data_IF_936610032712
#
_entry.id   IF_936610032712
#
_cell.length_a   1.000
_cell.length_b   1.000
_cell.length_c   1.000
_cell.angle_alpha   90.00
_cell.angle_beta   90.00
_cell.angle_gamma   90.00
#
_symmetry.space_group_name_H-M   'P 1'
#
loop_
_entity.id
_entity.type
_entity.pdbx_description
1 polymer ?
#
# COMPACT_ATOMS: atom_id res chain seq x y z
N UNK A 1 43.10 0.73 3.01
CA UNK A 1 41.41 0.91 2.80
C UNK A 1 40.56 0.35 3.74
N UNK A 2 40.19 1.53 4.35
CA UNK A 2 38.65 0.91 5.22
C UNK A 2 37.47 0.60 4.62
N UNK A 3 37.01 -0.42 4.43
CA UNK A 3 35.73 -0.82 3.76
C UNK A 3 35.05 0.04 4.37
N UNK A 4 34.08 0.95 3.41
CA UNK A 4 32.58 1.06 4.04
C UNK A 4 31.98 0.19 3.80
N UNK A 5 31.51 -0.02 5.48
CA UNK A 5 30.42 -0.50 6.09
C UNK A 5 29.26 -0.24 5.31
N UNK A 6 28.69 -1.16 4.11
CA UNK A 6 27.51 -1.10 3.72
C UNK A 6 26.35 -1.92 4.03
N UNK A 7 24.95 -1.49 3.87
CA UNK A 7 24.02 -2.17 4.82
C UNK A 7 22.90 -2.27 3.97
N UNK A 8 22.05 -3.28 4.00
CA UNK A 8 20.91 -3.18 3.37
C UNK A 8 19.47 -2.68 3.96
N UNK A 9 18.83 -1.93 4.03
CA UNK A 9 17.33 -1.41 3.98
C UNK A 9 16.21 -1.98 3.20
N UNK A 10 15.29 -2.73 3.89
CA UNK A 10 14.21 -3.19 3.08
C UNK A 10 13.48 -2.43 2.56
N UNK A 11 12.77 -1.82 2.23
CA UNK A 11 11.42 -1.05 1.91
C UNK A 11 10.70 -1.68 1.39
N UNK A 12 9.68 -1.81 2.10
CA UNK A 12 7.91 -2.70 1.58
C UNK A 12 7.00 -1.65 1.05
N UNK A 13 6.97 -1.86 -0.01
CA UNK A 13 6.16 -1.36 -1.20
C UNK A 13 4.09 -1.16 -0.72
N UNK A 14 3.46 -0.06 -1.24
CA UNK A 14 1.92 -0.67 -0.88
C UNK A 14 1.30 -1.44 -1.36
N UNK A 15 1.93 -1.82 -2.74
CA UNK A 15 1.66 -3.24 -3.24
C UNK A 15 2.54 -4.32 -2.80
N UNK A 16 2.76 -4.43 -1.27
CA UNK A 16 3.35 -5.49 -0.76
C UNK A 16 4.61 -5.88 -1.30
N UNK A 17 5.30 -5.51 -2.00
CA UNK A 17 6.50 -5.96 -3.16
C UNK A 17 7.51 -5.18 -1.83
N UNK A 18 8.89 -5.81 -2.23
CA UNK A 18 9.92 -5.30 -1.18
C UNK A 18 11.27 -5.06 -2.52
N UNK A 19 11.79 -3.84 -1.72
CA UNK A 19 13.22 -3.25 -2.25
C UNK A 19 14.25 -3.46 -1.73
N UNK A 20 15.41 -4.14 -1.86
CA UNK A 20 16.29 -3.86 -0.95
C UNK A 20 17.64 -2.96 -1.24
N UNK A 21 18.01 -1.78 -0.68
CA UNK A 21 18.67 -0.57 -0.84
C UNK A 21 19.90 -0.47 0.25
N UNK A 22 21.16 -0.67 -0.42
CA UNK A 22 22.20 -0.94 0.42
C UNK A 22 22.72 1.01 0.88
N UNK A 23 22.91 1.02 2.11
CA UNK A 23 23.26 2.25 2.18
C UNK A 23 24.51 2.49 3.30
N UNK A 24 25.14 2.98 2.77
CA UNK A 24 26.34 3.88 3.63
C UNK A 24 25.81 4.19 5.24
N UNK A 25 27.02 3.98 6.32
CA UNK A 25 27.05 4.40 7.26
C UNK A 25 26.54 6.33 8.13
N UNK A 26 26.39 6.87 6.54
CA UNK A 26 25.61 8.58 6.59
C UNK A 26 24.58 8.56 5.92
N UNK A 27 23.77 7.59 5.00
CA UNK A 27 22.90 7.46 4.34
C UNK A 27 21.91 8.34 4.88
N UNK A 28 20.99 9.14 4.43
CA UNK A 28 19.73 9.97 4.38
C UNK A 28 18.47 9.08 4.26
N UNK A 29 17.35 9.81 4.70
CA UNK A 29 15.88 9.26 4.55
C UNK A 29 16.15 9.54 2.97
N UNK A 30 16.71 10.62 2.37
CA UNK A 30 16.43 11.01 1.14
C UNK A 30 17.63 10.08 0.12
N UNK A 31 18.41 9.76 0.62
CA UNK A 31 18.97 8.89 -0.23
C UNK A 31 18.57 7.62 -0.62
N UNK A 32 17.74 6.66 0.66
CA UNK A 32 17.15 5.95 0.58
C UNK A 32 16.25 5.99 -0.74
N UNK A 33 14.94 7.04 -0.32
CA UNK A 33 13.68 7.56 -1.03
C UNK A 33 14.52 7.68 -2.57
N UNK A 34 15.51 8.84 -3.16
CA UNK A 34 15.71 8.39 -4.32
C UNK A 34 15.96 7.49 -5.16
N UNK A 35 16.70 6.49 -4.38
CA UNK A 35 17.19 4.94 -4.61
C UNK A 35 16.00 4.16 -5.16
N UNK A 36 14.74 4.62 -3.92
CA UNK A 36 13.64 3.98 -4.23
C UNK A 36 12.87 4.31 -5.57
N UNK A 37 12.65 5.50 -5.63
CA UNK A 37 11.94 6.16 -6.90
C UNK A 37 12.46 5.71 -8.22
N UNK A 38 13.99 5.89 -8.46
CA UNK A 38 14.97 4.99 -9.77
C UNK A 38 14.70 3.83 -9.72
N UNK A 39 14.69 2.63 -8.54
CA UNK A 39 14.20 1.66 -9.11
C UNK A 39 12.92 1.58 -9.52
N UNK A 40 11.87 2.17 -9.21
CA UNK A 40 10.93 2.05 -9.44
C UNK A 40 10.34 2.51 -11.07
N UNK A 41 11.49 3.60 -11.25
CA UNK A 41 11.24 3.94 -12.68
C UNK A 41 10.05 5.65 -12.33
N UNK A 42 9.72 6.12 -10.88
CA UNK A 42 8.90 7.20 -10.80
C UNK A 42 9.60 7.86 -10.89
N UNK A 43 10.08 9.44 -11.51
CA UNK A 43 10.52 10.70 -11.40
C UNK A 43 10.16 10.85 -9.92
N UNK A 44 9.04 11.15 -9.37
CA UNK A 44 9.15 12.10 -8.08
C UNK A 44 8.07 11.42 -7.79
N UNK A 45 7.93 10.84 -6.33
CA UNK A 45 7.60 10.24 -5.51
C UNK A 45 6.57 11.43 -4.31
N UNK A 46 6.64 12.43 -4.80
CA UNK A 46 5.76 13.77 -4.03
C UNK A 46 4.75 13.18 -2.92
N UNK A 47 3.69 12.68 -3.18
CA UNK A 47 2.95 12.33 -2.49
C UNK A 47 3.11 11.26 -0.95
N UNK A 48 4.37 10.52 -1.19
CA UNK A 48 4.81 9.34 -0.53
C UNK A 48 6.06 9.71 0.13
N UNK A 49 6.05 9.40 1.44
CA UNK A 49 7.28 9.46 2.33
C UNK A 49 7.88 7.85 2.69
N UNK A 50 8.76 8.01 3.28
CA UNK A 50 9.46 6.71 4.21
C UNK A 50 8.41 6.66 5.59
N UNK A 51 8.34 5.19 6.20
CA UNK A 51 8.28 5.52 7.40
C UNK A 51 8.76 3.98 7.93
N UNK A 52 8.98 4.25 9.90
CA UNK A 52 8.96 2.93 10.07
C UNK A 52 8.19 2.54 10.94
N UNK A 53 7.95 1.41 11.65
CA UNK A 53 7.03 0.96 12.04
C UNK A 53 7.40 0.82 13.86
N UNK A 54 7.07 1.31 14.56
CA UNK A 54 7.20 1.89 15.96
C UNK A 54 6.58 1.57 16.70
N UNK A 55 5.73 0.84 18.07
CA UNK A 55 4.71 0.41 18.78
C UNK A 55 3.32 0.58 17.65
N UNK A 56 3.44 0.10 16.90
CA UNK A 56 2.25 -0.18 15.67
C UNK A 56 1.55 0.70 14.97
N UNK A 57 2.41 1.34 14.88
CA UNK A 57 2.20 2.83 14.21
C UNK A 57 3.24 3.09 13.29
N UNK A 58 3.10 4.09 12.28
CA UNK A 58 3.84 4.70 11.01
C UNK A 58 4.45 5.71 11.39
N UNK A 59 5.46 5.81 11.88
CA UNK A 59 6.29 7.34 12.10
C UNK A 59 7.10 7.59 10.74
N UNK A 60 6.60 8.78 10.06
CA UNK A 60 7.33 9.24 8.75
C UNK A 60 8.88 9.86 9.30
N UNK A 61 9.88 9.28 8.49
CA UNK A 61 11.24 9.77 8.48
C UNK A 61 10.99 11.30 8.16
N UNK A 62 12.43 12.48 8.88
CA UNK A 62 12.55 13.30 8.19
C UNK A 62 13.67 12.99 6.89
N UNK A 63 13.62 13.32 5.76
CA UNK A 63 14.17 12.60 4.72
C UNK A 63 15.34 13.34 4.84
N UNK A 64 15.80 14.64 5.26
CA UNK A 64 17.28 15.24 5.11
C UNK A 64 17.79 14.04 6.57
N UNK A 65 17.50 14.05 7.61
CA UNK A 65 17.93 13.03 8.91
C UNK A 65 18.62 11.53 8.15
N UNK A 66 19.76 11.16 9.05
CA UNK A 66 20.62 10.24 9.11
C UNK A 66 19.53 9.33 9.81
N UNK A 67 19.15 8.04 8.42
CA UNK A 67 18.87 6.48 9.17
C UNK A 67 19.23 5.91 10.73
N UNK A 68 20.47 6.37 10.95
CA UNK A 68 20.82 5.94 12.46
C UNK A 68 20.30 6.88 13.60
N UNK A 69 19.26 7.56 13.20
CA UNK A 69 18.15 8.15 13.78
C UNK A 69 17.08 7.15 14.39
N UNK A 70 16.64 6.90 13.72
CA UNK A 70 15.26 5.88 13.61
C UNK A 70 15.93 4.35 13.63
N UNK A 71 17.03 3.84 13.51
CA UNK A 71 17.29 2.50 13.90
C UNK A 71 17.77 2.70 15.27
N UNK A 72 17.64 1.41 16.07
CA UNK A 72 18.10 1.25 17.02
C UNK A 72 19.94 1.05 17.96
N UNK A 73 20.23 1.43 18.59
CA UNK A 73 21.72 2.01 19.08
C UNK A 73 22.20 0.35 18.34
N UNK A 74 21.89 -0.51 18.80
CA UNK A 74 22.36 -1.93 17.92
C UNK A 74 22.85 -1.97 16.53
N UNK A 75 22.29 -0.77 15.95
CA UNK A 75 22.60 -0.23 14.52
C UNK A 75 24.29 -0.03 14.53
N UNK A 76 25.02 0.29 15.69
CA UNK A 76 26.35 0.22 15.73
C UNK A 76 27.04 -0.46 16.44
N UNK A 77 26.77 -1.65 17.27
CA UNK A 77 27.09 -2.71 17.41
C UNK A 77 27.67 -3.55 16.09
N UNK A 78 29.46 -2.81 15.64
CA UNK A 78 30.00 -4.23 14.90
C UNK A 78 30.27 -5.62 15.59
N UNK A 79 29.64 -6.54 15.37
CA UNK A 79 29.58 -8.06 15.83
C UNK A 79 30.96 -8.53 15.89
N UNK A 80 31.70 -7.79 16.53
CA UNK A 80 32.93 -8.56 16.91
C UNK A 80 32.71 -9.95 18.14
N UNK A 81 31.12 -9.65 18.33
CA UNK A 81 30.52 -10.69 19.64
C UNK A 81 29.91 -11.08 18.64
N UNK A 82 29.51 -12.56 18.72
CA UNK A 82 28.56 -13.31 18.56
C UNK A 82 27.85 -13.35 19.28
N UNK A 83 26.95 -12.06 18.73
CA UNK A 83 25.22 -12.34 19.25
C UNK A 83 24.49 -13.16 17.75
N UNK A 84 24.06 -14.33 18.88
CA UNK A 84 23.41 -15.09 17.76
C UNK A 84 21.70 -14.57 17.42
N UNK A 85 21.47 -13.72 17.18
CA UNK A 85 20.70 -12.94 17.09
C UNK A 85 20.53 -12.40 15.28
N UNK A 86 20.35 -12.83 14.00
CA UNK A 86 20.19 -12.19 12.86
C UNK A 86 19.97 -11.08 12.90
N UNK A 87 20.61 -10.74 12.55
CA UNK A 87 21.02 -8.91 12.31
C UNK A 87 19.29 -8.66 11.59
N UNK A 88 18.16 -8.28 12.25
CA UNK A 88 16.69 -8.03 11.55
C UNK A 88 16.79 -7.35 10.37
N UNK A 89 16.44 -7.42 9.23
CA UNK A 89 16.14 -6.67 8.25
C UNK A 89 15.88 -5.21 8.54
N UNK A 90 16.76 -4.04 8.55
CA UNK A 90 16.29 -2.28 8.39
C UNK A 90 14.94 -2.88 7.71
N UNK A 91 13.70 -2.47 7.97
CA UNK A 91 12.49 -2.48 7.32
C UNK A 91 12.06 -0.44 7.66
N UNK A 92 11.81 -0.10 6.26
CA UNK A 92 10.89 1.19 6.12
C UNK A 92 10.15 0.56 4.98
N UNK A 93 9.25 1.49 5.11
CA UNK A 93 7.49 1.51 4.49
C UNK A 93 7.51 2.54 3.93
N UNK A 94 7.21 2.39 2.29
CA UNK A 94 6.93 3.65 1.52
C UNK A 94 5.53 3.59 1.48
N UNK A 95 4.80 5.02 1.94
CA UNK A 95 3.21 4.95 2.37
C UNK A 95 3.09 6.52 2.00
N UNK A 96 1.98 6.51 1.54
CA UNK A 96 1.34 7.64 1.07
C UNK A 96 1.21 8.46 2.52
N UNK A 97 2.01 9.73 1.97
CA UNK A 97 1.83 11.31 3.17
C UNK A 97 0.99 11.94 3.16
N UNK A 98 0.56 12.46 1.76
CA UNK A 98 0.04 13.84 1.31
C UNK A 98 -1.16 13.08 0.39
N UNK A 99 -1.82 13.33 1.09
CA UNK A 99 -4.01 12.68 0.14
C UNK A 99 -3.96 13.99 -0.87
N UNK A 100 -4.41 13.33 -1.75
CA UNK A 100 -5.53 13.94 -3.24
C UNK A 100 -5.98 13.30 -3.51
N UNK A 101 -7.69 13.68 -3.14
CA UNK A 101 -8.86 13.47 -4.03
C UNK A 101 -8.71 13.26 -5.52
N UNK A 102 -7.69 14.13 -6.24
CA UNK A 102 -7.89 13.81 -7.66
C UNK A 102 -6.64 13.16 -8.26
N UNK A 103 -7.00 11.94 -8.19
CA UNK A 103 -5.82 10.78 -8.86
C UNK A 103 -5.48 11.45 -9.94
N UNK A 104 -5.55 12.00 -11.02
CA UNK A 104 -5.30 12.32 -11.91
C UNK A 104 -3.77 13.36 -12.54
N UNK A 105 -3.69 13.82 -10.52
CA UNK A 105 -2.47 14.36 -10.19
C UNK A 105 -1.20 13.31 -10.52
N UNK A 106 -1.78 12.11 -10.28
CA UNK A 106 -0.70 11.46 -10.78
C UNK A 106 -0.52 10.57 -12.36
N UNK A 107 0.34 11.68 -12.99
CA UNK A 107 0.95 11.44 -14.60
C UNK A 107 1.54 10.10 -14.91
N UNK A 108 2.62 9.72 -14.71
CA UNK A 108 2.90 8.27 -13.89
C UNK A 108 1.76 7.08 -13.33
N UNK A 109 1.90 6.06 -14.47
CA UNK A 109 0.99 5.03 -14.47
C UNK A 109 1.67 4.39 -12.67
N UNK A 110 3.03 3.81 -12.91
CA UNK A 110 3.21 3.63 -11.50
C UNK A 110 2.73 3.86 -9.86
N UNK A 111 3.21 5.61 -9.98
CA UNK A 111 2.93 6.44 -8.68
C UNK A 111 1.17 6.14 -8.63
N UNK A 112 1.01 6.53 -9.56
CA UNK A 112 -1.01 6.26 -9.36
C UNK A 112 -1.23 5.11 -8.84
N UNK A 113 -0.83 3.99 -9.14
CA UNK A 113 -1.16 2.62 -8.50
C UNK A 113 -0.32 2.31 -7.37
N UNK A 114 0.69 2.83 -6.75
CA UNK A 114 1.13 2.61 -5.85
C UNK A 114 0.44 3.73 -4.56
N UNK A 115 -0.25 4.86 -4.87
CA UNK A 115 -0.83 5.86 -4.46
C UNK A 115 -2.67 4.86 -3.50
N UNK A 116 -2.97 4.08 -4.78
CA UNK A 116 -4.29 3.52 -4.79
C UNK A 116 -4.21 2.42 -3.82
N UNK A 117 -2.50 1.74 -4.35
CA UNK A 117 -2.72 0.28 -3.52
C UNK A 117 -2.50 0.98 -1.85
N UNK A 118 -2.06 2.22 -1.47
CA UNK A 118 -1.20 2.11 -0.23
C UNK A 118 -3.01 2.37 0.33
N UNK A 119 -3.96 3.50 -0.32
CA UNK A 119 -5.29 3.84 -0.25
C UNK A 119 -6.39 2.88 0.33
N UNK A 120 -6.02 1.54 -0.59
CA UNK A 120 -6.94 0.15 -0.87
C UNK A 120 -6.50 -0.18 1.12
N UNK A 121 -5.16 -0.79 1.01
CA UNK A 121 -4.97 -0.84 2.39
C UNK A 121 -5.71 -0.01 4.15
N UNK A 122 -5.57 1.01 3.75
CA UNK A 122 -6.60 2.03 4.98
C UNK A 122 -7.73 2.07 4.53
N UNK A 123 -8.62 1.82 3.71
CA UNK A 123 -10.10 1.14 2.75
C UNK A 123 -10.46 -0.07 3.90
N UNK A 124 -9.11 -0.86 3.70
CA UNK A 124 -10.08 -2.01 4.39
C UNK A 124 -9.63 -2.45 5.77
N UNK A 125 -8.95 -1.13 6.12
CA UNK A 125 -8.64 -0.93 7.96
C UNK A 125 -9.47 -0.20 8.80
N UNK A 126 -10.14 0.88 7.82
CA UNK A 126 -11.44 1.87 8.24
C UNK A 126 -12.12 1.28 8.61
N UNK A 127 -12.99 2.16 9.65
CA UNK A 127 -14.18 1.77 11.50
C UNK A 127 -15.26 2.67 11.00
N UNK A 128 -15.66 3.43 9.41
CA UNK A 128 -16.28 4.22 9.27
C UNK A 128 -17.73 3.59 8.66
N UNK A 129 -18.53 2.81 9.90
CA UNK A 129 -19.52 2.14 10.07
C UNK A 129 -21.00 2.84 9.18
N UNK A 130 -21.14 4.13 9.11
CA UNK A 130 -21.83 4.92 8.81
C UNK A 130 -21.90 4.82 7.27
N UNK A 131 -21.11 4.50 6.26
CA UNK A 131 -20.86 4.78 4.62
C UNK A 131 -20.86 3.30 4.37
N UNK A 132 -21.57 2.14 4.56
CA UNK A 132 -21.76 0.93 4.15
C UNK A 132 -21.44 0.77 2.73
N UNK A 133 -22.75 1.66 1.75
CA UNK A 133 -22.55 1.89 0.39
C UNK A 133 -21.18 1.70 -0.12
N UNK A 134 -20.52 3.14 0.88
CA UNK A 134 -19.16 3.64 -0.06
C UNK A 134 -18.41 2.10 0.08
N UNK A 135 -18.06 1.56 1.12
CA UNK A 135 -17.19 0.39 0.90
C UNK A 135 -17.87 -0.91 -0.69
N UNK A 136 -19.39 -1.08 -0.69
CA UNK A 136 -19.57 -1.57 -1.65
C UNK A 136 -19.02 -0.92 -3.55
N UNK A 137 -19.28 0.09 -3.16
CA UNK A 137 -18.48 0.78 -4.29
C UNK A 137 -17.72 1.02 -4.41
N UNK A 138 -16.54 1.38 -3.45
CA UNK A 138 -15.14 0.62 -3.65
C UNK A 138 -14.41 -0.43 -3.94
N UNK A 139 -14.95 -1.25 -3.27
CA UNK A 139 -15.03 -2.93 -3.52
C UNK A 139 -15.21 -3.20 -5.18
N UNK A 140 -16.68 -2.39 -6.03
CA UNK A 140 -16.72 -2.38 -7.16
C UNK A 140 -15.33 -1.85 -8.24
N UNK A 141 -15.30 -0.82 -7.49
CA UNK A 141 -14.01 -0.42 -8.35
C UNK A 141 -12.33 -1.00 -8.43
N UNK A 142 -12.69 -1.42 -6.79
CA UNK A 142 -11.38 -2.32 -6.92
C UNK A 142 -11.38 -3.96 -7.65
N UNK A 143 -12.57 -4.50 -7.58
CA UNK A 143 -12.97 -5.66 -9.19
C UNK A 143 -12.28 -5.18 -9.76
N UNK A 144 -13.14 -3.89 -10.58
CA UNK A 144 -12.71 -3.23 -11.93
C UNK A 144 -11.32 -3.26 -12.38
N UNK A 145 -10.80 -2.54 -11.28
CA UNK A 145 -9.26 -2.47 -11.23
C UNK A 145 -7.95 -3.13 -11.27
N UNK A 146 -8.40 -4.60 -10.86
CA UNK A 146 -7.64 -5.75 -10.57
C UNK A 146 -8.19 -6.70 -11.47
N UNK A 147 -9.44 -6.82 -12.14
CA UNK A 147 -9.58 -8.09 -13.12
C UNK A 147 -10.46 -7.43 -14.32
N UNK A 148 -10.72 -5.76 -14.15
CA UNK A 148 -11.28 -5.30 -15.99
C UNK A 148 -13.00 -6.17 -15.46
N UNK A 149 -13.36 -5.98 -17.09
CA UNK A 149 -14.95 -6.25 -17.10
C UNK A 149 -14.61 -7.90 -16.54
N UNK A 150 -16.15 -7.44 -15.65
CA UNK A 150 -17.02 -8.92 -15.41
C UNK A 150 -17.50 -9.66 -16.23
N UNK A 151 -16.67 -10.95 -17.22
CA UNK A 151 -16.98 -12.09 -18.13
C UNK A 151 -17.47 -12.72 -17.13
N UNK A 152 -19.19 -13.19 -18.05
CA UNK A 152 -20.19 -14.35 -16.98
C UNK A 152 -19.06 -15.39 -17.17
N UNK A 153 -18.64 -16.05 -16.19
CA UNK A 153 -18.00 -16.48 -16.41
C UNK A 153 -18.97 -17.80 -16.78
N UNK A 154 -18.75 -18.81 -17.80
CA UNK A 154 -19.33 -19.66 -18.19
C UNK A 154 -19.86 -20.73 -16.84
N UNK A 155 -21.36 -21.09 -16.75
CA UNK A 155 -22.04 -21.95 -16.00
C UNK A 155 -21.38 -23.20 -16.19
N UNK A 156 -20.71 -24.05 -15.38
CA UNK A 156 -20.40 -25.34 -16.05
C UNK A 156 -19.17 -26.10 -15.01
N UNK A 157 -18.08 -25.58 -14.07
CA UNK A 157 -17.49 -26.76 -13.69
C UNK A 157 -16.77 -25.80 -12.55
N UNK A 158 -16.77 -25.84 -11.52
CA UNK A 158 -16.39 -25.56 -9.97
C UNK A 158 -16.15 -24.23 -9.97
N UNK A 159 -17.61 -23.71 -8.73
CA UNK A 159 -18.00 -22.36 -8.61
C UNK A 159 -16.76 -22.47 -7.32
N UNK A 160 -15.48 -21.77 -7.67
CA UNK A 160 -14.75 -21.48 -6.91
C UNK A 160 -14.88 -19.56 -6.77
N UNK A 161 -14.88 -18.52 -5.94
CA UNK A 161 -15.57 -17.60 -6.26
C UNK A 161 -14.12 -16.68 -6.60
N UNK A 162 -14.58 -15.86 -7.94
CA UNK A 162 -13.29 -15.91 -8.26
C UNK A 162 -12.67 -14.36 -7.80
N UNK A 163 -13.59 -13.64 -6.31
CA UNK A 163 -12.81 -13.00 -5.59
C UNK A 163 -13.00 -13.45 -4.02
N UNK A 164 -11.81 -13.34 -2.90
CA UNK A 164 -12.50 -13.45 -1.56
C UNK A 164 -12.68 -11.91 -1.10
N UNK A 165 -13.82 -11.85 -0.36
CA UNK A 165 -14.67 -10.65 0.36
C UNK A 165 -13.47 -9.81 0.98
N UNK A 166 -12.34 -10.66 1.97
CA UNK A 166 -11.52 -10.22 2.59
C UNK A 166 -10.27 -9.17 2.30
N UNK A 167 -10.23 -9.24 0.76
CA UNK A 167 -9.20 -8.65 -0.36
C UNK A 167 -10.12 -7.17 -0.44
N UNK A 168 -11.51 -7.42 -0.28
CA UNK A 168 -12.18 -5.70 -1.30
C UNK A 168 -12.87 -5.16 0.21
N UNK A 169 -13.30 -5.85 1.47
CA UNK A 169 -14.37 -5.31 2.16
C UNK A 169 -13.54 -5.55 3.85
N UNK A 170 -13.67 -4.41 4.78
CA UNK A 170 -13.04 -4.61 5.63
C UNK A 170 -13.72 -5.32 6.86
N UNK A 171 -12.96 -5.74 7.84
CA UNK A 171 -13.26 -6.88 8.67
C UNK A 171 -14.79 -7.09 9.05
N UNK A 172 -15.03 -5.68 9.80
CA UNK A 172 -16.29 -5.65 10.21
C UNK A 172 -17.37 -5.90 9.60
N UNK A 173 -17.01 -5.18 7.76
CA UNK A 173 -18.34 -5.77 6.99
C UNK A 173 -18.15 -6.94 6.45
N UNK A 174 -17.47 -7.71 6.81
CA UNK A 174 -17.63 -9.41 6.37
C UNK A 174 -18.00 -9.62 7.47
N UNK A 175 -17.72 -9.32 8.70
CA UNK A 175 -18.65 -9.89 9.88
C UNK A 175 -20.35 -9.26 9.92
N UNK A 176 -20.02 -8.15 9.60
CA UNK A 176 -21.78 -7.72 9.38
C UNK A 176 -22.68 -8.38 8.53
N UNK A 177 -22.14 -8.70 7.31
CA UNK A 177 -23.28 -9.05 6.13
C UNK A 177 -23.13 -10.87 6.07
N UNK A 178 -21.87 -10.92 6.17
CA UNK A 178 -21.58 -12.54 6.12
C UNK A 178 -20.27 -12.79 4.24
N UNK A 179 -19.68 -13.94 4.36
CA UNK A 179 -19.22 -14.53 3.53
C UNK A 179 -20.18 -14.84 2.22
N UNK A 180 -20.85 -15.48 2.11
CA UNK A 180 -21.81 -16.05 1.42
C UNK A 180 -22.66 -14.17 0.61
N UNK A 181 -23.19 -13.55 1.42
CA UNK A 181 -23.84 -12.08 1.35
C UNK A 181 -22.89 -11.88 -0.18
N UNK A 182 -21.83 -11.19 0.68
CA UNK A 182 -20.90 -10.43 -0.04
C UNK A 182 -20.24 -11.22 -1.67
N UNK A 183 -20.47 -12.53 -1.50
CA UNK A 183 -20.17 -13.20 -2.82
C UNK A 183 -21.28 -13.63 -3.26
N UNK A 184 -22.35 -13.05 -3.35
CA UNK A 184 -23.82 -12.91 -4.21
C UNK A 184 -24.04 -11.50 -5.10
N UNK A 185 -23.35 -10.46 -3.94
CA UNK A 185 -23.62 -8.83 -4.36
C UNK A 185 -22.42 -8.31 -5.04
N UNK A 186 -21.01 -8.21 -4.35
CA UNK A 186 -19.96 -8.02 -5.01
C UNK A 186 -19.78 -8.24 -6.66
N UNK A 187 -20.59 -9.45 -7.50
CA UNK A 187 -20.80 -9.33 -8.47
C UNK A 187 -21.45 -8.47 -9.06
N UNK A 188 -22.96 -8.38 -9.04
CA UNK A 188 -23.52 -7.13 -9.05
C UNK A 188 -23.12 -6.04 -9.01
N UNK A 189 -21.78 -5.46 -8.22
CA UNK A 189 -21.76 -3.79 -8.20
C UNK A 189 -20.40 -3.88 -9.13
N UNK A 190 -19.69 -5.42 -9.38
CA UNK A 190 -18.35 -5.10 -10.45
C UNK A 190 -18.92 -5.21 -11.58
N UNK A 191 -20.62 -5.70 -12.40
CA UNK A 191 -21.70 -5.89 -13.24
C UNK A 191 -21.65 -4.26 -13.88
N UNK A 192 -21.82 -3.44 -12.92
CA UNK A 192 -22.45 -2.46 -13.09
C UNK A 192 -21.32 -1.02 -13.67
N UNK A 193 -19.76 -1.52 -13.17
CA UNK A 193 -18.86 -0.77 -13.77
C UNK A 193 -18.44 -1.06 -14.94
N UNK A 194 -19.03 -2.31 -15.68
CA UNK A 194 -18.49 -3.03 -17.50
C UNK A 194 -18.43 -1.76 -17.99
N UNK A 195 -17.31 -1.68 -18.67
CA UNK A 195 -17.10 -1.09 -19.81
C UNK A 195 -15.98 0.04 -19.27
N UNK A 196 -16.19 0.06 -17.77
CA UNK A 196 -14.85 1.17 -17.41
C UNK A 196 -13.60 1.01 -17.10
N UNK A 197 -12.70 1.83 -17.71
CA UNK A 197 -10.96 1.21 -17.79
C UNK A 197 -10.72 0.94 -16.81
N UNK A 198 -9.39 0.13 -16.16
CA UNK A 198 -9.22 -0.06 -15.17
C UNK A 198 -8.37 1.21 -14.41
N UNK A 199 -7.99 2.11 -15.50
CA UNK A 199 -7.32 3.47 -14.91
C UNK A 199 -8.55 4.23 -14.34
N UNK A 200 -9.41 4.14 -14.76
CA UNK A 200 -10.96 5.00 -14.42
C UNK A 200 -11.16 4.58 -13.07
N UNK A 201 -11.57 3.40 -12.95
CA UNK A 201 -11.86 2.66 -11.47
C UNK A 201 -10.76 2.96 -10.31
N UNK A 202 -9.51 2.96 -10.58
CA UNK A 202 -8.55 3.82 -9.69
C UNK A 202 -8.75 5.07 -9.60
N UNK A 203 -8.87 5.89 -10.58
CA UNK A 203 -9.17 7.10 -10.19
C UNK A 203 -10.61 7.92 -9.99
N UNK A 204 -11.20 7.13 -10.06
CA UNK A 204 -12.63 6.75 -9.15
C UNK A 204 -12.28 6.55 -7.52
N UNK A 205 -11.71 5.22 -7.59
CA UNK A 205 -11.74 4.53 -5.73
C UNK A 205 -10.85 5.95 -5.14
N UNK A 206 -9.99 6.46 -6.08
CA UNK A 206 -8.97 7.42 -5.32
C UNK A 206 -9.97 8.52 -4.91
N UNK A 207 -10.73 8.93 -5.15
CA UNK A 207 -11.85 10.17 -4.95
C UNK A 207 -12.93 9.73 -4.29
N UNK A 208 -13.66 8.06 -4.35
CA UNK A 208 -14.68 8.55 -3.73
C UNK A 208 -14.07 7.93 -2.32
N UNK A 209 -12.90 7.29 -1.84
CA UNK A 209 -12.16 6.80 -0.42
C UNK A 209 -12.35 7.90 0.59
N UNK A 210 -11.86 9.29 0.03
CA UNK A 210 -11.97 10.37 0.24
C UNK A 210 -13.17 10.78 1.48
N UNK A 211 -14.72 9.77 0.92
CA UNK A 211 -15.55 9.68 1.90
C UNK A 211 -15.66 9.02 3.00
N UNK A 212 -14.35 8.11 3.33
CA UNK A 212 -14.42 7.72 4.12
C UNK A 212 -13.65 8.82 5.52
N UNK A 213 -14.42 9.36 6.26
CA UNK A 213 -13.24 10.26 7.55
C UNK A 213 -11.80 10.02 7.66
N UNK A 214 -12.11 8.28 8.00
CA UNK A 214 -10.57 7.60 8.66
C UNK A 214 -9.69 6.99 7.60
N UNK A 215 -10.24 7.49 6.41
CA UNK A 215 -9.00 7.14 5.45
C UNK A 215 -8.12 8.19 4.81
N UNK A 216 -8.27 9.60 4.71
CA UNK A 216 -7.43 10.53 4.06
C UNK A 216 -6.55 10.95 5.49
N UNK A 217 -6.65 10.69 6.48
CA UNK A 217 -6.04 10.93 7.51
C UNK A 217 -4.16 10.63 7.41
N UNK A 218 -3.14 12.34 7.07
CA UNK A 218 -2.19 12.34 7.81
C UNK A 218 -1.72 11.34 9.08
#
# INVERSE_FOLDING_TARGET
MSAKLERTVCVLLPNKKQLDIRVGPKSTGQDVFSRVAELLGIKELYFFGLTVLKDNEHIFLDLEEKLTKYFPKDWRQDSGKASLRRPFPLLLFLKVQYYVENGRLFCERRARHLYYSDLRERVLRSECRQQEEVYFQLAGYALQADLGDHSLQREGLEVTPYFHPKDYFPPWIIAKRGVDYLLCHGPKVHQELCGMSPRDSILSFIRDSCQLEDVPVT
#
